data_IF_303135242324
#
_entry.id   IF_303135242324
#
_cell.length_a   1.000
_cell.length_b   1.000
_cell.length_c   1.000
_cell.angle_alpha   90.00
_cell.angle_beta   90.00
_cell.angle_gamma   90.00
#
_symmetry.space_group_name_H-M   'P 1'
#
loop_
_entity.id
_entity.type
_entity.pdbx_description
1 polymer ?
#
# COMPACT_ATOMS: atom_id res chain seq x y z
N UNK A 1 70.10 -3.78 -0.89
CA UNK A 1 69.40 -3.02 0.33
C UNK A 1 67.84 -3.28 0.33
N UNK A 2 68.22 -4.69 1.77
CA UNK A 2 67.06 -4.83 2.53
C UNK A 2 66.76 -3.68 3.42
N UNK A 3 65.63 -3.13 4.30
CA UNK A 3 65.60 -3.86 5.20
C UNK A 3 63.97 -4.94 5.43
N UNK A 4 64.20 -5.80 6.03
CA UNK A 4 62.98 -6.70 6.87
C UNK A 4 62.58 -5.87 7.87
N UNK A 5 61.67 -5.52 8.64
CA UNK A 5 61.42 -5.62 9.89
C UNK A 5 59.43 -6.10 10.29
N UNK A 6 59.34 -7.20 10.40
CA UNK A 6 58.76 -7.58 11.88
C UNK A 6 57.46 -6.82 12.46
N UNK A 7 56.57 -8.14 12.30
CA UNK A 7 55.96 -8.86 13.61
C UNK A 7 55.76 -8.27 14.69
N UNK A 8 54.21 -7.58 15.00
CA UNK A 8 53.82 -8.12 16.71
C UNK A 8 52.27 -8.25 16.44
N UNK A 9 52.14 -9.46 17.49
CA UNK A 9 51.25 -10.19 17.92
C UNK A 9 50.54 -9.24 19.18
N UNK A 10 49.28 -8.57 19.47
CA UNK A 10 49.03 -8.80 20.72
C UNK A 10 47.24 -9.42 20.78
N UNK A 11 47.54 -10.20 21.95
CA UNK A 11 45.70 -11.27 22.17
C UNK A 11 45.25 -9.91 23.20
N UNK A 12 44.26 -9.86 23.00
CA UNK A 12 43.66 -9.69 24.14
C UNK A 12 42.07 -10.28 23.93
N UNK A 13 41.69 -10.89 25.39
CA UNK A 13 40.68 -11.72 25.71
C UNK A 13 39.74 -10.51 26.27
N UNK A 14 38.35 -10.85 26.55
CA UNK A 14 37.24 -11.08 27.49
C UNK A 14 36.00 -10.22 27.59
N UNK A 15 34.90 -10.82 28.13
CA UNK A 15 34.11 -10.43 28.85
C UNK A 15 32.76 -9.52 27.90
N UNK A 16 31.71 -10.32 27.77
CA UNK A 16 29.93 -10.13 28.87
C UNK A 16 29.36 -9.24 27.79
N UNK A 17 28.64 -10.15 27.10
CA UNK A 17 26.92 -9.59 27.28
C UNK A 17 26.32 -10.96 26.51
N UNK A 18 26.07 -12.06 26.88
CA UNK A 18 25.04 -12.38 26.80
C UNK A 18 23.52 -12.15 27.13
N UNK A 19 22.73 -10.99 26.19
CA UNK A 19 21.38 -10.70 26.92
C UNK A 19 20.68 -11.79 26.41
N UNK A 20 20.18 -13.32 26.84
CA UNK A 20 18.92 -13.87 26.56
C UNK A 20 17.90 -13.21 25.91
N UNK A 21 18.00 -13.15 25.09
CA UNK A 21 16.16 -12.37 24.54
C UNK A 21 15.27 -13.66 24.59
N UNK A 22 14.44 -13.67 25.53
CA UNK A 22 13.60 -15.04 25.74
C UNK A 22 12.93 -14.75 24.52
N UNK A 23 12.53 -15.70 23.41
CA UNK A 23 11.33 -14.63 22.70
C UNK A 23 9.94 -14.83 23.07
N UNK A 24 8.71 -14.55 22.99
CA UNK A 24 7.58 -14.61 23.70
C UNK A 24 7.52 -15.81 23.32
N UNK A 25 6.89 -16.59 24.02
CA UNK A 25 5.99 -17.95 23.75
C UNK A 25 4.96 -18.26 22.32
N UNK A 26 4.85 -19.13 21.11
CA UNK A 26 4.17 -19.13 20.18
C UNK A 26 2.38 -18.63 20.92
N UNK A 27 1.33 -17.83 20.33
CA UNK A 27 0.50 -17.84 20.68
C UNK A 27 -0.60 -18.84 20.37
N UNK A 28 -1.48 -19.65 20.92
CA UNK A 28 -2.09 -20.93 20.19
C UNK A 28 -3.45 -20.36 20.57
N UNK A 29 -4.01 -19.47 19.37
CA UNK A 29 -5.30 -19.08 18.79
C UNK A 29 -6.17 -20.24 18.23
N UNK A 30 -6.60 -21.18 19.32
CA UNK A 30 -8.02 -22.36 19.41
C UNK A 30 -8.77 -22.00 19.88
N UNK A 31 -9.45 -20.88 20.23
CA UNK A 31 -10.40 -20.83 21.03
C UNK A 31 -11.92 -20.51 20.28
N UNK A 32 -11.83 -21.64 20.03
CA UNK A 32 -13.49 -21.71 19.26
C UNK A 32 -14.71 -21.81 20.42
N UNK A 33 -15.44 -21.17 20.13
CA UNK A 33 -16.87 -20.89 21.13
C UNK A 33 -17.55 -22.22 20.59
N UNK A 34 -17.66 -23.29 21.05
CA UNK A 34 -18.89 -23.98 20.83
C UNK A 34 -19.96 -24.10 21.31
N UNK A 35 -21.03 -23.41 20.11
CA UNK A 35 -22.21 -23.63 20.36
C UNK A 35 -23.17 -24.70 20.95
N UNK A 36 -23.69 -24.58 21.56
CA UNK A 36 -24.59 -25.54 22.56
C UNK A 36 -26.06 -25.15 22.27
N UNK A 37 -26.66 -25.68 20.51
CA UNK A 37 -28.09 -25.37 20.39
C UNK A 37 -29.08 -26.02 21.16
N UNK A 38 -29.20 -26.44 22.66
CA UNK A 38 -29.95 -26.88 23.06
C UNK A 38 -30.37 -26.36 24.73
N UNK A 39 -30.19 -25.06 24.80
CA UNK A 39 -30.48 -24.37 26.02
C UNK A 39 -31.92 -23.61 26.21
N UNK A 40 -33.07 -24.64 26.04
CA UNK A 40 -33.94 -23.87 26.63
C UNK A 40 -34.34 -23.65 27.64
N UNK A 41 -34.23 -22.17 28.23
CA UNK A 41 -34.36 -21.38 29.52
C UNK A 41 -35.52 -21.36 30.67
N UNK A 42 -36.64 -22.29 29.82
CA UNK A 42 -37.91 -22.94 30.15
C UNK A 42 -37.88 -23.48 31.29
N UNK A 43 -36.96 -24.94 30.87
CA UNK A 43 -37.11 -25.79 31.63
C UNK A 43 -36.34 -26.10 33.18
N UNK A 44 -35.81 -24.95 33.60
CA UNK A 44 -34.26 -24.64 34.20
C UNK A 44 -35.16 -24.07 36.04
N UNK A 45 -36.57 -24.06 35.52
CA UNK A 45 -37.22 -23.55 36.77
C UNK A 45 -37.64 -24.52 37.98
N UNK A 46 -38.12 -25.58 37.32
CA UNK A 46 -38.88 -26.83 38.86
C UNK A 46 -37.91 -27.66 39.44
N UNK A 47 -36.88 -28.14 38.82
CA UNK A 47 -36.09 -29.03 39.61
C UNK A 47 -34.73 -28.44 40.07
N UNK A 48 -34.72 -27.57 41.02
CA UNK A 48 -33.28 -27.04 41.52
C UNK A 48 -33.29 -28.06 42.94
N UNK A 49 -32.39 -29.35 42.55
CA UNK A 49 -32.13 -30.01 43.97
C UNK A 49 -31.49 -28.52 44.84
N UNK A 50 -31.80 -28.94 46.01
CA UNK A 50 -30.79 -28.11 46.73
C UNK A 50 -29.09 -28.06 46.96
N UNK A 51 -28.84 -27.33 46.35
CA UNK A 51 -27.04 -27.11 45.88
C UNK A 51 -26.61 -26.59 47.35
N UNK A 52 -26.01 -27.71 47.86
CA UNK A 52 -25.04 -27.37 48.83
C UNK A 52 -24.00 -26.69 48.24
N UNK A 53 -23.96 -25.58 49.52
CA UNK A 53 -22.76 -24.49 48.91
C UNK A 53 -21.51 -24.57 48.39
N UNK A 54 -20.80 -25.04 47.50
CA UNK A 54 -19.79 -25.26 47.13
C UNK A 54 -19.26 -23.96 47.15
N UNK A 55 -18.77 -23.36 47.72
CA UNK A 55 -17.93 -22.39 48.68
C UNK A 55 -17.49 -21.88 47.06
N UNK A 56 -17.66 -21.22 46.09
CA UNK A 56 -16.88 -21.00 45.22
C UNK A 56 -15.46 -20.16 45.47
N UNK A 57 -14.33 -21.66 45.78
CA UNK A 57 -13.26 -21.33 46.37
C UNK A 57 -12.60 -20.47 45.26
N UNK A 58 -12.48 -18.91 44.86
CA UNK A 58 -11.70 -18.17 44.06
C UNK A 58 -10.12 -18.96 44.11
N UNK A 59 -9.63 -18.92 42.83
CA UNK A 59 -8.51 -19.85 42.50
C UNK A 59 -7.50 -18.39 43.22
N UNK A 60 -6.92 -18.99 44.07
CA UNK A 60 -6.09 -18.17 44.97
C UNK A 60 -4.33 -17.32 43.97
N UNK A 61 -4.62 -17.21 42.81
CA UNK A 61 -4.39 -16.58 41.75
C UNK A 61 -5.25 -15.17 41.61
N UNK A 62 -6.44 -14.76 42.86
CA UNK A 62 -6.90 -13.53 42.37
C UNK A 62 -6.36 -12.82 44.10
N UNK A 63 -5.59 -13.59 44.88
CA UNK A 63 -4.98 -12.93 46.45
C UNK A 63 -3.47 -12.23 46.11
N UNK A 64 -3.05 -12.29 44.97
CA UNK A 64 -1.84 -11.69 45.25
C UNK A 64 -2.24 -10.55 44.47
N UNK A 65 -2.06 -8.81 45.38
CA UNK A 65 -1.95 -7.34 44.33
C UNK A 65 -1.07 -6.98 43.99
N UNK A 66 0.27 -7.98 44.20
CA UNK A 66 1.33 -7.37 43.11
C UNK A 66 1.49 -8.52 41.65
N UNK A 67 0.53 -9.12 41.69
CA UNK A 67 0.60 -9.74 40.50
C UNK A 67 -0.59 -9.24 39.08
N UNK A 68 -1.34 -8.56 40.28
CA UNK A 68 -2.45 -7.55 39.46
C UNK A 68 -1.70 -6.54 39.20
N UNK A 69 -0.26 -5.74 40.03
CA UNK A 69 0.27 -4.26 39.78
C UNK A 69 1.09 -4.57 38.49
N UNK A 70 1.77 -5.67 38.69
CA UNK A 70 2.16 -6.72 37.23
C UNK A 70 1.94 -6.38 36.25
N UNK A 71 0.35 -6.93 35.67
CA UNK A 71 -0.05 -7.27 34.58
C UNK A 71 -0.61 -5.66 33.96
N UNK A 72 -1.05 -4.88 35.28
CA UNK A 72 -1.48 -3.91 34.82
C UNK A 72 -0.02 -2.68 34.30
N UNK A 73 0.69 -2.55 34.69
CA UNK A 73 2.22 -2.22 34.06
C UNK A 73 2.39 -3.03 32.66
N UNK A 74 1.84 -4.29 32.40
CA UNK A 74 2.71 -5.47 30.81
C UNK A 74 1.64 -4.16 30.05
N UNK A 75 0.47 -4.07 30.61
CA UNK A 75 -0.91 -3.57 29.88
C UNK A 75 -0.97 -2.54 29.16
N UNK A 76 -0.09 -1.90 30.03
CA UNK A 76 0.30 -0.26 29.99
C UNK A 76 1.55 0.07 29.59
N UNK A 77 2.16 -0.92 29.14
CA UNK A 77 3.44 -0.40 28.06
C UNK A 77 2.93 -0.79 26.65
N UNK A 78 2.26 -2.14 27.07
CA UNK A 78 1.79 -2.81 25.66
C UNK A 78 0.89 -1.78 24.60
N UNK A 79 0.09 -1.59 25.55
CA UNK A 79 -0.88 -0.07 24.76
C UNK A 79 -0.17 1.11 24.38
N UNK A 80 1.02 1.28 25.06
CA UNK A 80 2.01 2.48 24.74
C UNK A 80 2.67 2.27 23.59
N UNK A 81 3.11 0.78 23.36
CA UNK A 81 3.73 0.58 22.37
C UNK A 81 3.20 0.47 21.11
N UNK A 82 1.93 0.15 20.81
CA UNK A 82 0.80 -0.18 19.68
C UNK A 82 0.55 1.51 19.75
N UNK A 83 0.17 2.49 20.85
CA UNK A 83 -0.47 3.88 20.05
C UNK A 83 1.32 4.44 19.96
N UNK A 84 2.25 4.19 20.32
CA UNK A 84 4.14 4.67 19.62
C UNK A 84 3.66 4.46 17.82
N UNK A 85 3.36 2.77 17.69
CA UNK A 85 3.55 2.36 16.59
C UNK A 85 2.10 2.84 15.45
N UNK A 86 1.38 3.13 15.99
CA UNK A 86 -0.33 3.56 15.24
C UNK A 86 0.45 5.03 15.06
N UNK A 87 0.80 6.01 15.92
CA UNK A 87 0.86 7.39 15.48
C UNK A 87 1.91 7.50 14.50
N UNK A 88 3.19 6.65 14.43
CA UNK A 88 3.84 6.49 13.44
C UNK A 88 3.51 6.18 12.10
N UNK A 89 3.06 5.00 12.23
CA UNK A 89 1.90 4.76 10.89
C UNK A 89 0.88 5.73 10.19
N UNK A 90 0.62 6.81 10.91
CA UNK A 90 -0.13 7.81 10.57
C UNK A 90 0.93 8.77 10.17
N UNK A 91 1.98 8.93 10.89
CA UNK A 91 2.85 10.02 10.47
C UNK A 91 3.59 9.73 9.33
N UNK A 92 3.87 8.61 8.54
CA UNK A 92 4.37 8.17 7.61
C UNK A 92 3.43 7.80 6.54
N UNK A 93 2.04 7.60 6.86
CA UNK A 93 1.21 7.94 5.81
C UNK A 93 0.61 9.36 5.02
N UNK A 94 0.53 10.34 6.00
CA UNK A 94 0.62 11.49 5.90
C UNK A 94 1.87 12.13 5.09
N UNK A 95 3.17 11.96 5.48
CA UNK A 95 4.12 11.99 4.91
C UNK A 95 3.80 11.40 3.11
N UNK A 96 3.74 10.51 2.86
CA UNK A 96 3.51 9.31 1.95
C UNK A 96 2.20 10.32 1.03
N UNK A 97 1.21 10.66 1.37
CA UNK A 97 0.54 11.66 0.61
C UNK A 97 1.17 12.98 0.22
N UNK A 98 1.98 13.56 0.69
CA UNK A 98 2.59 14.60 0.21
C UNK A 98 3.64 14.62 -0.86
N UNK A 99 4.28 13.38 -0.48
CA UNK A 99 5.23 12.75 -1.59
C UNK A 99 4.40 12.19 -2.79
N UNK A 100 3.13 12.04 -2.60
CA UNK A 100 2.52 11.39 -3.81
C UNK A 100 2.03 12.59 -4.18
N UNK A 101 1.39 13.61 -3.70
CA UNK A 101 1.31 15.06 -4.74
C UNK A 101 2.44 15.41 -5.24
N UNK A 102 3.85 15.58 -4.66
CA UNK A 102 5.02 16.03 -5.42
C UNK A 102 5.20 14.88 -7.16
N UNK A 103 5.11 13.65 -6.59
CA UNK A 103 5.12 12.22 -7.70
C UNK A 103 4.00 12.64 -8.70
N UNK A 104 2.90 13.09 -8.47
CA UNK A 104 2.10 13.15 -9.56
C UNK A 104 2.35 14.47 -10.56
N UNK A 105 2.95 15.36 -9.75
CA UNK A 105 3.15 16.55 -9.96
C UNK A 105 4.70 16.49 -11.33
N UNK A 106 5.76 16.17 -10.55
CA UNK A 106 6.68 15.63 -11.43
C UNK A 106 5.99 14.69 -12.30
N UNK A 107 5.64 13.57 -12.48
CA UNK A 107 5.47 12.72 -13.75
C UNK A 107 4.64 13.75 -14.80
N UNK A 108 3.47 14.82 -14.46
CA UNK A 108 2.40 15.64 -15.16
C UNK A 108 3.76 16.75 -16.07
N UNK A 109 4.55 16.81 -15.28
CA UNK A 109 5.56 18.01 -16.08
C UNK A 109 6.94 16.89 -16.85
N UNK A 110 7.08 15.86 -16.30
CA UNK A 110 7.96 15.22 -17.41
C UNK A 110 7.01 14.76 -18.75
N UNK A 111 5.54 14.50 -18.90
CA UNK A 111 4.96 13.83 -19.44
C UNK A 111 5.14 15.33 -20.41
N UNK A 112 4.52 16.38 -19.65
CA UNK A 112 3.96 17.74 -20.31
C UNK A 112 5.80 18.14 -20.97
N UNK A 113 6.74 18.37 -20.42
CA UNK A 113 7.99 19.27 -20.97
C UNK A 113 8.69 17.96 -21.92
N UNK A 114 8.71 17.17 -21.19
CA UNK A 114 10.49 16.33 -21.13
C UNK A 114 9.78 14.94 -22.58
N UNK A 115 8.79 14.86 -22.46
CA UNK A 115 8.77 13.43 -23.40
C UNK A 115 8.13 13.96 -24.69
N UNK A 116 7.56 15.04 -24.82
CA UNK A 116 7.33 15.31 -26.69
C UNK A 116 9.13 15.86 -27.12
N UNK A 117 10.16 15.61 -26.33
CA UNK A 117 11.27 15.79 -27.16
C UNK A 117 12.22 14.69 -27.23
N UNK A 118 11.59 13.15 -26.73
CA UNK A 118 11.92 12.10 -26.83
C UNK A 118 11.50 11.37 -27.86
N UNK A 119 10.02 11.68 -28.05
CA UNK A 119 9.07 10.69 -28.63
C UNK A 119 9.37 11.78 -29.73
N UNK A 120 10.05 11.43 -31.03
CA UNK A 120 9.80 12.11 -32.54
C UNK A 120 9.01 11.66 -33.60
N UNK A 121 8.12 11.04 -33.16
CA UNK A 121 6.89 10.14 -33.76
C UNK A 121 5.63 10.62 -33.28
N UNK A 122 4.65 11.08 -33.79
CA UNK A 122 3.12 11.43 -33.18
C UNK A 122 2.25 11.04 -32.03
N UNK A 123 2.84 9.75 -31.52
CA UNK A 123 2.08 8.99 -30.61
C UNK A 123 1.51 10.35 -29.30
N UNK A 124 1.27 11.54 -29.23
CA UNK A 124 0.71 12.47 -28.04
C UNK A 124 -0.46 11.29 -27.02
N UNK A 125 0.33 10.75 -26.83
CA UNK A 125 -0.84 10.34 -25.54
C UNK A 125 -0.58 11.23 -24.35
N UNK A 126 -1.09 12.17 -24.34
CA UNK A 126 -1.09 13.53 -23.57
C UNK A 126 -1.82 12.86 -21.86
N UNK A 127 -0.69 13.06 -21.19
CA UNK A 127 -0.84 12.59 -19.62
C UNK A 127 -2.13 13.23 -18.99
N UNK A 128 -2.89 13.87 -19.91
CA UNK A 128 -4.32 14.22 -19.29
C UNK A 128 -5.50 13.48 -19.54
N UNK A 129 -5.48 11.94 -19.74
CA UNK A 129 -6.81 11.47 -19.98
C UNK A 129 -7.36 11.46 -21.17
N UNK A 130 -6.77 11.37 -22.18
CA UNK A 130 -7.07 11.26 -23.37
C UNK A 130 -6.86 10.04 -24.02
N UNK A 131 -7.80 9.04 -24.15
CA UNK A 131 -7.59 7.32 -24.48
C UNK A 131 -6.40 7.39 -25.43
N UNK A 132 -6.32 6.04 -25.13
CA UNK A 132 -5.01 4.97 -26.11
C UNK A 132 -5.76 5.46 -27.75
N UNK A 133 -5.31 6.16 -28.51
CA UNK A 133 -5.11 5.87 -29.94
C UNK A 133 -5.00 4.53 -30.08
N UNK A 134 -5.95 3.95 -30.37
CA UNK A 134 -5.58 2.75 -30.98
C UNK A 134 -5.47 2.68 -32.79
N UNK A 135 -4.45 2.93 -33.23
CA UNK A 135 -3.77 3.71 -34.31
C UNK A 135 -3.73 2.31 -35.02
N UNK A 136 -4.59 2.37 -36.18
CA UNK A 136 -4.84 1.42 -37.55
C UNK A 136 -5.19 -0.44 -37.37
N UNK A 137 -6.43 -0.45 -37.05
CA UNK A 137 -7.59 -1.67 -37.83
C UNK A 137 -6.48 -2.41 -38.71
N UNK A 138 -5.72 -3.90 -38.24
CA UNK A 138 -6.26 -4.69 -39.70
C UNK A 138 -5.79 -6.49 -38.81
N UNK A 139 -5.65 -6.35 -37.64
CA UNK A 139 -5.40 -8.29 -36.85
C UNK A 139 -5.71 -7.54 -35.36
N UNK A 140 -6.99 -8.33 -35.06
CA UNK A 140 -7.19 -8.31 -33.73
C UNK A 140 -6.32 -9.52 -33.08
N UNK A 141 -5.51 -8.51 -32.00
CA UNK A 141 -4.36 -9.22 -31.72
C UNK A 141 -5.03 -10.09 -30.22
N UNK A 142 -4.52 -11.54 -29.97
CA UNK A 142 -5.35 -11.91 -29.06
C UNK A 142 -5.29 -11.43 -27.30
N UNK A 143 -4.52 -10.76 -27.22
CA UNK A 143 -4.01 -9.49 -25.93
C UNK A 143 -4.97 -8.36 -25.85
N UNK A 144 -5.04 -8.08 -27.30
CA UNK A 144 -6.14 -6.15 -27.06
C UNK A 144 -7.13 -6.15 -26.14
N UNK A 145 -7.96 -7.05 -25.82
CA UNK A 145 -8.81 -6.81 -24.20
C UNK A 145 -8.66 -8.52 -23.75
N UNK A 146 -8.17 -7.88 -21.93
CA UNK A 146 -7.61 -8.85 -21.05
C UNK A 146 -9.45 -8.46 -20.06
N UNK A 147 -9.85 -7.73 -20.64
CA UNK A 147 -11.12 -7.41 -19.40
C UNK A 147 -12.11 -8.85 -18.93
N UNK A 148 -11.77 -9.09 -17.95
CA UNK A 148 -12.32 -10.15 -17.37
C UNK A 148 -14.20 -9.70 -17.00
N UNK A 149 -14.45 -8.27 -16.82
CA UNK A 149 -15.93 -8.11 -16.44
C UNK A 149 -16.68 -7.89 -17.71
N UNK A 150 -15.83 -7.49 -19.24
CA UNK A 150 -16.54 -6.84 -20.21
C UNK A 150 -15.62 -5.23 -20.09
N UNK A 151 -15.71 -4.89 -21.46
CA UNK A 151 -15.57 -3.62 -21.44
C UNK A 151 -16.32 -2.15 -20.93
N UNK A 152 -15.28 -1.46 -20.46
CA UNK A 152 -16.06 -0.13 -19.39
C UNK A 152 -15.64 0.74 -20.26
N UNK A 153 -14.48 0.56 -20.86
CA UNK A 153 -14.34 2.48 -21.56
C UNK A 153 -14.85 2.68 -22.75
N UNK A 154 -15.03 4.10 -23.05
CA UNK A 154 -15.48 4.16 -24.39
C UNK A 154 -14.30 4.21 -25.51
N UNK A 155 -14.05 4.15 -26.71
CA UNK A 155 -13.08 4.87 -27.79
C UNK A 155 -12.74 6.02 -27.19
N UNK A 156 -11.26 6.52 -27.31
CA UNK A 156 -10.38 7.61 -26.51
C UNK A 156 -10.88 8.51 -25.16
N UNK A 157 -11.52 7.03 -24.30
CA UNK A 157 -11.55 7.36 -22.96
C UNK A 157 -10.27 6.81 -21.77
N UNK A 158 -10.02 8.05 -21.27
CA UNK A 158 -8.60 7.10 -20.15
C UNK A 158 -9.63 6.05 -19.03
N UNK A 159 -8.78 5.53 -18.73
CA UNK A 159 -9.07 4.55 -17.59
C UNK A 159 -9.48 5.40 -16.03
N UNK A 160 -9.18 6.12 -16.15
CA UNK A 160 -9.56 7.48 -14.59
C UNK A 160 -11.20 8.41 -15.12
N UNK A 161 -11.24 8.64 -16.45
CA UNK A 161 -12.50 8.80 -16.96
C UNK A 161 -13.65 7.79 -16.95
N UNK A 162 -12.71 6.64 -17.32
CA UNK A 162 -13.70 5.14 -17.78
C UNK A 162 -14.57 4.96 -15.98
N UNK A 163 -13.49 5.04 -14.93
CA UNK A 163 -13.66 4.97 -13.58
C UNK A 163 -14.58 5.80 -12.90
N UNK A 164 -14.13 6.94 -13.25
CA UNK A 164 -15.18 8.34 -12.67
C UNK A 164 -16.40 8.35 -13.26
N UNK A 165 -16.64 8.48 -14.28
CA UNK A 165 -18.03 8.50 -14.95
C UNK A 165 -19.11 6.85 -14.09
N UNK A 166 -18.32 5.67 -14.35
CA UNK A 166 -18.89 4.63 -13.75
C UNK A 166 -19.02 5.19 -12.08
N UNK A 167 -18.32 6.08 -11.28
CA UNK A 167 -17.96 6.36 -9.81
C UNK A 167 -19.71 7.47 -9.98
N UNK A 168 -19.76 7.95 -10.83
CA UNK A 168 -20.78 9.37 -10.88
C UNK A 168 -22.08 8.50 -11.09
N UNK A 169 -22.37 7.51 -12.33
CA UNK A 169 -23.59 6.86 -12.64
C UNK A 169 -24.25 6.56 -11.48
N UNK A 170 -23.06 5.45 -10.44
CA UNK A 170 -23.55 5.11 -9.48
C UNK A 170 -24.29 5.90 -8.86
N UNK A 171 -23.64 7.62 -8.17
CA UNK A 171 -23.89 8.06 -7.47
C UNK A 171 -25.07 8.94 -7.68
N UNK A 172 -25.47 9.25 -9.10
CA UNK A 172 -26.42 10.40 -9.39
C UNK A 172 -27.21 9.80 -10.32
N UNK A 173 -27.18 8.86 -11.30
CA UNK A 173 -28.12 7.91 -12.57
C UNK A 173 -27.76 9.17 -13.63
N UNK A 174 -26.86 10.11 -13.60
CA UNK A 174 -27.30 10.85 -15.04
C UNK A 174 -25.36 10.98 -15.66
N UNK A 175 -25.93 10.99 -16.74
CA UNK A 175 -24.79 10.76 -17.98
C UNK A 175 -24.41 12.51 -18.33
N UNK A 176 -22.95 12.68 -18.51
CA UNK A 176 -22.00 14.04 -18.53
C UNK A 176 -21.99 14.39 -20.04
N UNK A 177 -21.77 15.92 -19.64
CA UNK A 177 -20.97 16.53 -20.65
C UNK A 177 -19.33 16.12 -20.64
N UNK A 178 -18.46 16.52 -21.59
CA UNK A 178 -17.18 16.88 -21.48
C UNK A 178 -16.19 17.40 -20.55
N UNK A 179 -16.90 18.35 -19.94
CA UNK A 179 -16.26 19.12 -18.86
C UNK A 179 -16.05 18.16 -17.62
N UNK A 180 -17.20 17.69 -17.03
CA UNK A 180 -17.42 16.73 -16.06
C UNK A 180 -16.82 15.41 -16.22
N UNK A 181 -16.46 14.81 -17.01
CA UNK A 181 -15.70 14.05 -17.73
C UNK A 181 -14.48 13.78 -17.12
N UNK A 182 -13.88 15.30 -17.59
CA UNK A 182 -11.96 15.69 -17.57
C UNK A 182 -12.43 16.14 -15.66
N UNK A 183 -13.12 16.31 -15.74
CA UNK A 183 -12.52 16.65 -13.84
C UNK A 183 -12.43 15.80 -13.19
N UNK A 184 -13.35 14.55 -13.65
CA UNK A 184 -13.66 12.94 -12.68
C UNK A 184 -12.42 12.13 -12.74
N UNK A 185 -11.84 12.45 -14.51
CA UNK A 185 -10.46 11.44 -14.63
C UNK A 185 -9.44 12.10 -14.06
N UNK A 186 -9.68 13.59 -14.09
CA UNK A 186 -8.65 14.28 -13.56
C UNK A 186 -8.57 14.50 -11.55
N UNK A 187 -9.44 14.18 -10.97
CA UNK A 187 -9.62 13.69 -9.43
C UNK A 187 -9.25 12.34 -9.39
N UNK A 188 -10.30 10.94 -10.08
CA UNK A 188 -9.39 9.83 -9.73
C UNK A 188 -8.04 9.69 -10.15
N UNK A 189 -7.61 10.22 -10.94
CA UNK A 189 -5.99 10.25 -10.83
C UNK A 189 -5.12 10.84 -10.36
N UNK A 190 -5.51 12.03 -9.57
CA UNK A 190 -4.67 12.63 -8.45
C UNK A 190 -4.93 12.01 -7.37
N UNK A 191 -6.50 11.48 -6.96
CA UNK A 191 -6.46 10.69 -5.70
C UNK A 191 -6.05 9.47 -5.64
N UNK A 192 -5.56 8.78 -6.81
CA UNK A 192 -5.13 7.41 -7.11
C UNK A 192 -3.67 8.04 -6.57
N UNK A 193 -3.21 8.90 -7.46
CA UNK A 193 -1.23 8.70 -7.08
C UNK A 193 -1.01 9.58 -6.06
N UNK A 194 -1.73 10.08 -5.15
CA UNK A 194 -1.82 10.87 -3.74
C UNK A 194 -1.94 9.47 -2.87
N UNK A 195 -2.80 8.95 -2.93
CA UNK A 195 -3.13 7.23 -1.99
C UNK A 195 -1.84 6.41 -2.16
N UNK A 196 -1.52 6.33 -3.49
CA UNK A 196 -0.35 5.23 -3.59
C UNK A 196 0.68 6.19 -2.95
N UNK A 197 1.16 7.46 -2.78
CA UNK A 197 2.15 7.96 -1.78
C UNK A 197 1.64 7.48 -0.53
N UNK A 198 1.03 7.28 0.16
CA UNK A 198 0.24 7.33 1.17
C UNK A 198 1.16 5.56 1.53
N UNK A 199 0.54 4.64 0.40
CA UNK A 199 1.31 3.57 0.84
C UNK A 199 2.38 3.02 0.79
N UNK A 200 3.15 3.85 -0.32
CA UNK A 200 4.62 3.40 -0.23
C UNK A 200 5.19 3.99 0.93
N UNK A 201 5.24 5.60 1.45
CA UNK A 201 5.57 5.47 3.17
C UNK A 201 5.43 4.57 3.72
N UNK A 202 4.12 4.07 4.32
CA UNK A 202 3.59 3.28 4.90
C UNK A 202 4.35 1.67 5.19
N UNK A 203 4.95 1.56 3.76
CA UNK A 203 5.75 -0.16 3.50
C UNK A 203 6.68 0.25 3.20
N UNK A 204 7.50 1.74 3.41
CA UNK A 204 8.95 1.41 3.82
C UNK A 204 9.55 1.97 5.13
N UNK A 205 11.01 1.01 5.71
CA UNK A 205 10.85 1.78 6.32
C UNK A 205 11.55 3.15 6.65
N UNK A 206 11.76 3.63 7.69
CA UNK A 206 12.63 4.75 8.15
C UNK A 206 13.87 4.77 7.64
N UNK A 207 14.50 5.74 6.63
CA UNK A 207 15.58 5.43 6.64
C UNK A 207 16.50 6.73 6.01
N UNK A 208 17.32 7.09 6.53
CA UNK A 208 18.00 8.81 6.43
C UNK A 208 18.77 8.00 4.70
N UNK A 209 18.44 7.44 3.96
CA UNK A 209 19.01 8.01 2.87
C UNK A 209 17.95 7.34 1.83
N UNK A 210 18.34 8.42 0.85
CA UNK A 210 17.61 8.43 -0.56
C UNK A 210 17.27 6.80 -1.04
N UNK A 211 15.89 6.47 -0.62
CA UNK A 211 15.47 5.41 -1.53
C UNK A 211 15.01 5.51 -2.61
N UNK A 212 15.71 5.64 -3.70
CA UNK A 212 15.60 6.35 -5.02
C UNK A 212 15.41 4.26 -5.67
N UNK A 213 15.94 3.50 -5.38
CA UNK A 213 15.92 2.13 -5.94
C UNK A 213 14.49 2.14 -5.46
N UNK A 214 13.85 2.16 -4.67
CA UNK A 214 12.95 1.66 -3.82
C UNK A 214 11.29 2.42 -4.49
N UNK A 215 11.96 3.71 -4.54
CA UNK A 215 10.94 4.70 -5.16
C UNK A 215 10.62 4.21 -6.45
N UNK A 216 12.17 3.74 -7.58
CA UNK A 216 12.08 3.74 -9.08
C UNK A 216 11.09 1.85 -8.83
N UNK A 217 11.25 0.99 -8.16
CA UNK A 217 10.82 -0.21 -7.89
C UNK A 217 9.28 0.23 -7.97
N UNK A 218 8.86 0.92 -6.91
CA UNK A 218 7.49 1.14 -6.45
C UNK A 218 6.53 1.61 -7.96
N UNK A 219 7.28 2.52 -8.21
CA UNK A 219 6.53 2.97 -9.90
C UNK A 219 6.74 2.36 -10.91
N UNK A 220 7.38 1.26 -11.05
CA UNK A 220 7.79 0.03 -12.16
C UNK A 220 6.72 -0.62 -11.59
N UNK A 221 6.13 -1.34 -10.50
CA UNK A 221 5.48 -2.22 -10.09
C UNK A 221 4.02 -1.60 -9.87
N UNK A 222 3.48 0.10 -9.99
CA UNK A 222 2.54 0.48 -9.90
C UNK A 222 2.04 0.60 -11.88
N UNK A 223 3.24 0.62 -12.57
CA UNK A 223 3.22 0.65 -14.12
C UNK A 223 2.48 -0.99 -14.57
N UNK A 224 3.19 -1.72 -14.03
CA UNK A 224 3.00 -3.46 -14.28
C UNK A 224 1.87 -4.17 -13.89
N UNK A 225 1.48 -3.38 -12.81
CA UNK A 225 0.24 -4.20 -11.66
C UNK A 225 -0.93 -2.95 -12.22
N UNK A 226 -0.40 -2.07 -11.81
CA UNK A 226 -1.66 -1.03 -12.13
C UNK A 226 -2.12 -1.37 -14.10
N UNK A 227 -1.69 -0.24 -14.60
CA UNK A 227 -1.28 0.34 -15.89
C UNK A 227 -1.38 -1.06 -17.13
N UNK A 228 -0.43 -1.98 -16.92
CA UNK A 228 -0.52 -3.24 -18.06
C UNK A 228 -1.37 -4.43 -17.31
N UNK A 229 -2.23 -4.66 -16.06
CA UNK A 229 -2.28 -5.74 -15.66
C UNK A 229 -3.94 -5.12 -15.02
N UNK A 230 -4.03 -4.71 -14.05
CA UNK A 230 -5.45 -4.75 -13.48
C UNK A 230 -6.70 -3.68 -14.44
N UNK A 231 -5.59 -2.38 -14.41
CA UNK A 231 -7.00 -1.20 -15.71
C UNK A 231 -7.39 -2.13 -16.78
N UNK A 232 -6.72 -2.98 -17.12
CA UNK A 232 -7.03 -3.90 -18.38
C UNK A 232 -8.01 -4.93 -18.03
N UNK A 233 -7.63 -5.74 -16.78
CA UNK A 233 -8.44 -6.92 -16.82
C UNK A 233 -10.31 -6.36 -16.38
N UNK A 234 -10.15 -4.95 -15.51
CA UNK A 234 -11.46 -4.43 -15.67
C UNK A 234 -11.77 -3.78 -16.59
N UNK A 235 -11.53 -3.59 -17.77
CA UNK A 235 -12.17 -3.27 -18.75
C UNK A 235 -11.67 -1.26 -18.83
N UNK A 236 -11.00 -1.09 -18.08
CA UNK A 236 -10.91 0.27 -18.15
C UNK A 236 -10.00 1.27 -19.08
N UNK A 237 -9.08 0.14 -19.78
CA UNK A 237 -8.40 0.32 -20.86
C UNK A 237 -8.35 -0.77 -22.33
N UNK A 238 -7.74 -0.28 -23.51
CA UNK A 238 -7.02 -1.43 -23.89
C UNK A 238 -6.42 -2.76 -23.63
N UNK A 239 -6.07 -3.65 -24.05
CA UNK A 239 -5.09 -4.51 -23.36
C UNK A 239 -3.67 -4.35 -23.41
N UNK A 240 -2.35 -4.86 -23.11
CA UNK A 240 -1.21 -4.51 -23.36
C UNK A 240 -0.38 -4.76 -24.80
N UNK A 241 -1.32 -5.32 -25.94
CA UNK A 241 -0.88 -5.45 -27.37
C UNK A 241 -1.53 -4.48 -28.11
N UNK A 242 -2.60 -3.58 -27.52
CA UNK A 242 -3.46 -2.48 -28.52
C UNK A 242 -2.01 -1.17 -28.85
N UNK A 243 -1.22 -1.06 -27.65
CA UNK A 243 -0.24 -0.08 -27.91
C UNK A 243 1.50 -0.73 -28.16
N UNK A 244 1.86 0.27 -29.22
CA UNK A 244 2.95 -0.07 -29.49
C UNK A 244 4.22 0.02 -28.38
N UNK A 245 5.44 -0.67 -28.47
CA UNK A 245 6.51 -0.96 -27.82
C UNK A 245 6.89 0.64 -26.76
N UNK A 246 6.55 1.39 -27.62
CA UNK A 246 7.54 2.47 -27.21
C UNK A 246 6.59 3.37 -26.20
N UNK A 247 4.85 3.36 -26.28
CA UNK A 247 4.23 3.91 -25.48
C UNK A 247 4.41 2.97 -23.97
N UNK A 248 4.51 1.93 -24.02
CA UNK A 248 4.51 1.11 -22.68
C UNK A 248 5.95 1.56 -21.81
N UNK A 249 7.45 2.02 -22.75
CA UNK A 249 8.03 2.38 -22.33
C UNK A 249 8.35 3.70 -21.69
N UNK A 250 7.48 4.57 -22.60
CA UNK A 250 6.61 5.98 -22.08
C UNK A 250 6.16 6.12 -20.13
N UNK A 251 5.21 5.03 -20.50
CA UNK A 251 4.31 5.21 -19.46
C UNK A 251 4.97 4.51 -18.41
N UNK A 252 6.37 3.53 -18.40
CA UNK A 252 7.05 3.03 -17.51
C UNK A 252 7.76 4.11 -17.01
N UNK A 253 8.32 5.38 -18.24
CA UNK A 253 9.35 6.47 -17.39
C UNK A 253 8.37 7.31 -16.99
N UNK A 254 7.27 7.69 -16.91
CA UNK A 254 6.28 8.49 -15.90
C UNK A 254 6.08 7.95 -15.01
N UNK A 255 5.70 6.55 -14.53
CA UNK A 255 5.75 5.85 -13.47
C UNK A 255 7.29 5.98 -12.52
N UNK A 256 8.50 5.60 -13.07
CA UNK A 256 9.37 5.69 -12.76
C UNK A 256 10.07 7.33 -11.71
N UNK A 257 9.48 8.06 -12.90
CA UNK A 257 9.99 9.44 -11.99
C UNK A 257 8.75 9.92 -11.02
N UNK A 258 7.36 9.32 -10.73
CA UNK A 258 6.29 9.61 -10.04
C UNK A 258 7.18 8.84 -8.71
N UNK A 259 7.33 7.73 -8.94
CA UNK A 259 8.02 6.91 -7.63
C UNK A 259 8.81 7.35 -7.34
N UNK A 260 10.27 7.43 -8.18
CA UNK A 260 11.15 8.47 -7.42
C UNK A 260 11.47 9.23 -6.78
N UNK A 261 10.32 10.33 -7.38
CA UNK A 261 10.05 11.71 -6.66
C UNK A 261 9.20 11.56 -5.84
N UNK A 262 8.33 10.50 -5.44
CA UNK A 262 7.31 10.33 -4.17
C UNK A 262 8.59 9.77 -3.11
N UNK A 263 9.23 8.81 -3.42
CA UNK A 263 10.53 8.43 -2.66
C UNK A 263 11.19 9.72 -2.04
N UNK A 264 12.02 10.22 -2.95
CA UNK A 264 13.16 11.63 -2.65
C UNK A 264 12.27 12.32 -1.82
N UNK A 265 10.82 12.64 -2.10
CA UNK A 265 10.50 13.83 -1.05
C UNK A 265 9.53 13.38 0.24
N UNK A 266 9.45 11.94 0.48
CA UNK A 266 8.80 11.03 1.71
C UNK A 266 10.29 11.47 2.41
N UNK A 267 11.23 11.22 1.95
CA UNK A 267 12.57 10.90 3.46
C UNK A 267 13.31 12.21 3.48
N UNK A 268 13.58 13.34 2.42
CA UNK A 268 13.34 14.91 2.48
C UNK A 268 12.59 15.69 3.66
N UNK A 269 11.11 15.05 3.84
CA UNK A 269 9.98 15.19 4.54
C UNK A 269 10.47 14.49 5.86
N UNK A 270 10.95 13.37 6.20
CA UNK A 270 11.17 12.37 7.39
C UNK A 270 12.32 13.30 7.95
N UNK A 271 13.42 13.56 7.31
CA UNK A 271 14.84 14.27 7.48
C UNK A 271 13.98 15.34 8.59
N UNK A 272 13.41 16.23 7.94
CA UNK A 272 13.25 18.33 8.22
C UNK A 272 12.36 18.21 8.94
N UNK A 273 11.29 17.03 9.61
CA UNK A 273 10.06 17.37 10.42
C UNK A 273 10.09 16.16 11.59
#
# INVERSE_FOLDING_TARGET
MLPERTTDQVDYLDRSSEHGRESPPPYNSTYTPSYNPSYDPTLARENAPQREHLAYREPASYRDPAAYQGRSRQYAEYNRYRSSQAADAGKNFVLGLLGGVAGVIAMDLFSQQIMPLLTQDGDEEQSNGQGQQGNGRNQEQPLDSIAVIGEHHRANESATAALGRHLYHWATDEDHDKQTKTTLSYLVHWGYGIAQGGVYASMREPTDNADLLGGAAFGAGLWLLGDELMVPMLGLQDGPTASGAGTHVNRLAMHLVYGITTAATVQWLRRTI
#
